data_IF_117617138756
#
_entry.id   IF_117617138756
#
_cell.length_a   1.000
_cell.length_b   1.000
_cell.length_c   1.000
_cell.angle_alpha   90.00
_cell.angle_beta   90.00
_cell.angle_gamma   90.00
#
_symmetry.space_group_name_H-M   'P 1'
#
loop_
_entity.id
_entity.type
_entity.pdbx_description
1 polymer ?
#
# COMPACT_ATOMS: atom_id res chain seq x y z
N UNK A 1 -11.53 22.89 12.90
CA UNK A 1 -11.05 21.16 12.93
C UNK A 1 -10.40 21.08 11.60
N UNK A 2 -8.64 20.80 11.49
CA UNK A 2 -8.23 20.52 10.42
C UNK A 2 -8.31 18.72 9.82
N UNK A 3 -8.91 19.02 8.60
CA UNK A 3 -9.17 17.65 7.91
C UNK A 3 -7.59 16.90 7.94
N UNK A 4 -7.46 16.52 8.88
CA UNK A 4 -5.75 15.55 8.12
C UNK A 4 -6.59 14.58 7.09
N UNK A 5 -6.04 15.08 5.92
CA UNK A 5 -5.63 14.24 4.25
C UNK A 5 -4.89 13.27 4.77
N UNK A 6 -4.72 11.52 4.83
CA UNK A 6 -4.50 10.64 4.88
C UNK A 6 -3.29 10.70 3.41
N UNK A 7 -2.33 10.60 3.85
CA UNK A 7 -1.48 10.31 2.64
C UNK A 7 -1.76 8.88 2.40
N UNK A 8 -1.59 8.62 1.00
CA UNK A 8 -1.58 7.37 0.22
C UNK A 8 -0.35 6.96 -0.19
N UNK A 9 0.13 5.79 -0.33
CA UNK A 9 0.99 5.55 -1.25
C UNK A 9 0.72 4.16 -1.65
N UNK A 10 1.57 4.15 -3.45
CA UNK A 10 1.08 3.07 -3.80
C UNK A 10 2.46 2.51 -4.12
N UNK A 11 2.68 1.25 -3.80
CA UNK A 11 4.41 0.78 -4.17
C UNK A 11 3.98 -0.42 -5.14
N UNK A 12 4.84 -0.22 -6.40
CA UNK A 12 4.77 -1.12 -7.54
C UNK A 12 6.19 -2.26 -7.06
N UNK A 13 5.69 -3.29 -6.79
CA UNK A 13 6.59 -4.65 -6.63
C UNK A 13 6.50 -5.04 -7.70
N UNK A 14 6.69 -5.15 -8.54
CA UNK A 14 6.29 -6.17 -9.85
C UNK A 14 7.94 -5.97 -10.18
N UNK A 15 8.84 -5.00 -10.46
CA UNK A 15 10.42 -4.99 -10.22
C UNK A 15 11.30 -5.73 -9.04
N UNK A 16 10.44 -5.98 -7.94
CA UNK A 16 11.29 -6.35 -6.84
C UNK A 16 12.03 -7.96 -6.83
N UNK A 17 13.32 -7.69 -6.83
CA UNK A 17 14.06 -9.05 -7.44
C UNK A 17 14.68 -9.55 -6.18
N UNK A 18 14.80 -8.50 -4.97
CA UNK A 18 14.72 -9.29 -3.79
C UNK A 18 14.25 -8.30 -2.48
N UNK A 19 13.79 -9.42 -1.87
CA UNK A 19 13.00 -8.83 -0.47
C UNK A 19 14.25 -9.04 1.17
N UNK A 20 14.30 -8.47 1.86
CA UNK A 20 15.16 -8.64 3.21
C UNK A 20 14.41 -7.60 4.05
N UNK A 21 15.17 -7.70 5.32
CA UNK A 21 14.69 -6.79 6.27
C UNK A 21 14.72 -5.26 6.24
N UNK A 22 15.76 -5.04 5.62
CA UNK A 22 15.37 -3.76 4.75
C UNK A 22 14.27 -2.80 4.31
N UNK A 23 13.97 -3.86 3.50
CA UNK A 23 12.22 -3.69 2.90
C UNK A 23 11.66 -3.36 3.69
N UNK A 24 11.55 -4.57 4.32
CA UNK A 24 10.39 -4.65 5.03
C UNK A 24 10.49 -3.39 6.56
N UNK A 25 11.73 -3.79 6.98
CA UNK A 25 11.41 -2.20 7.56
C UNK A 25 11.08 -1.00 7.57
N UNK A 26 11.34 -0.50 6.00
CA UNK A 26 10.89 0.57 5.31
C UNK A 26 9.59 0.63 4.77
N UNK A 27 8.58 -0.57 4.40
CA UNK A 27 6.94 -0.44 4.86
C UNK A 27 6.64 -0.51 5.86
N UNK A 28 7.13 -0.99 6.77
CA UNK A 28 6.62 -1.04 8.20
C UNK A 28 6.59 0.90 8.59
N UNK A 29 7.90 0.96 8.20
CA UNK A 29 8.17 2.51 8.73
C UNK A 29 7.03 3.61 7.86
N UNK A 30 6.85 3.47 6.24
CA UNK A 30 5.78 3.88 6.32
C UNK A 30 4.68 4.04 6.36
N UNK A 31 4.43 2.67 6.88
CA UNK A 31 3.01 1.98 6.86
C UNK A 31 2.45 2.85 8.45
N UNK A 32 3.42 3.38 9.40
CA UNK A 32 3.07 4.34 10.65
C UNK A 32 2.49 5.00 10.34
N UNK A 33 2.83 6.48 9.08
CA UNK A 33 2.70 7.59 9.06
C UNK A 33 2.01 7.41 7.86
N UNK A 34 1.12 6.39 7.09
CA UNK A 34 0.43 6.58 5.96
C UNK A 34 -0.07 5.58 5.47
N UNK A 35 -0.99 5.30 4.64
CA UNK A 35 -1.53 4.21 3.96
C UNK A 35 -0.36 3.71 2.95
N UNK A 36 -0.47 2.57 2.98
CA UNK A 36 0.65 1.85 1.93
C UNK A 36 -0.06 0.71 1.12
N UNK A 37 -0.19 0.87 -0.21
CA UNK A 37 -0.67 -0.43 -1.31
C UNK A 37 0.26 -0.99 -1.71
N UNK A 38 0.69 -2.52 -2.17
CA UNK A 38 1.41 -2.80 -2.11
C UNK A 38 1.27 -3.58 -3.87
N UNK A 39 1.31 -3.02 -4.84
CA UNK A 39 0.70 -3.27 -6.18
C UNK A 39 1.81 -3.94 -7.08
N UNK A 40 0.82 -5.32 -7.80
CA UNK A 40 1.50 -6.10 -8.31
C UNK A 40 1.76 -7.28 -8.47
N UNK A 41 1.74 -8.74 -8.84
CA UNK A 41 1.89 -9.49 -8.55
C UNK A 41 3.29 -9.75 -7.51
N UNK A 42 2.82 -9.99 -6.13
CA UNK A 42 4.22 -10.63 -5.09
C UNK A 42 4.89 -10.65 -5.74
N UNK A 43 6.12 -10.85 -5.60
CA UNK A 43 7.46 -11.58 -5.71
C UNK A 43 7.51 -12.96 -4.93
N UNK A 44 7.36 -13.90 -5.35
CA UNK A 44 7.11 -15.35 -4.16
C UNK A 44 8.48 -15.07 -2.78
N UNK A 45 9.51 -14.45 -2.89
CA UNK A 45 10.27 -13.83 -1.69
C UNK A 45 9.78 -12.65 -1.02
N UNK A 46 8.88 -12.01 -1.70
CA UNK A 46 8.66 -10.89 -0.67
C UNK A 46 7.20 -11.29 -0.23
N UNK A 47 6.80 -12.32 -0.88
CA UNK A 47 5.11 -12.64 -0.43
C UNK A 47 5.47 -13.79 1.05
N UNK A 48 6.59 -14.56 0.89
CA UNK A 48 6.79 -15.30 1.87
C UNK A 48 7.84 -14.38 3.29
N UNK A 49 8.23 -13.41 2.71
CA UNK A 49 8.78 -12.58 3.89
C UNK A 49 7.83 -11.84 4.69
N UNK A 50 6.52 -11.46 4.07
CA UNK A 50 5.44 -11.02 4.75
C UNK A 50 4.91 -12.08 5.47
N UNK A 51 4.70 -13.23 5.49
CA UNK A 51 4.48 -14.23 5.49
C UNK A 51 4.99 -14.88 6.73
N UNK A 52 6.38 -14.82 6.86
CA UNK A 52 7.27 -15.74 8.05
C UNK A 52 6.96 -14.57 9.05
N UNK A 53 7.29 -13.12 8.56
CA UNK A 53 7.76 -12.11 9.54
C UNK A 53 6.28 -11.68 10.08
N UNK A 54 5.13 -12.18 9.51
CA UNK A 54 3.49 -12.21 10.30
C UNK A 54 3.18 -10.33 9.77
N UNK A 55 3.55 -10.53 8.53
CA UNK A 55 3.66 -8.46 8.07
C UNK A 55 2.13 -9.07 6.98
N UNK A 56 2.08 -9.72 6.15
CA UNK A 56 1.05 -9.86 5.36
C UNK A 56 -0.36 -9.00 5.34
N UNK A 57 -1.02 -8.96 6.55
CA UNK A 57 -1.93 -8.62 6.48
C UNK A 57 -1.96 -6.64 7.06
N UNK A 58 -0.74 -6.33 6.90
CA UNK A 58 -0.65 -5.10 7.72
C UNK A 58 -0.94 -4.62 6.18
N UNK A 59 -0.18 -4.53 5.42
CA UNK A 59 -0.70 -3.87 3.92
C UNK A 59 -1.24 -4.18 2.96
N UNK A 60 -2.62 -3.63 2.15
CA UNK A 60 -3.39 -4.13 1.04
C UNK A 60 -2.26 -4.17 0.22
N UNK A 61 -2.61 -5.41 -0.65
CA UNK A 61 -1.88 -6.01 -1.68
C UNK A 61 -3.13 -6.04 -2.78
N UNK A 62 -2.39 -5.73 -4.24
CA UNK A 62 -3.62 -5.42 -4.50
C UNK A 62 -2.57 -6.29 -6.28
N UNK A 63 -3.27 -6.36 -6.61
CA UNK A 63 -2.71 -7.74 -8.42
C UNK A 63 -2.09 -6.56 -9.59
N UNK A 64 -2.24 -5.51 -9.21
CA UNK A 64 -1.71 -4.30 -10.11
C UNK A 64 -1.68 -3.09 -9.61
N UNK A 65 -1.40 -2.33 -10.10
CA UNK A 65 -1.19 -0.81 -10.21
C UNK A 65 -3.07 -0.03 -10.47
N UNK A 66 -3.54 -0.32 -10.99
CA UNK A 66 -4.66 -0.07 -11.39
C UNK A 66 -5.81 -0.61 -10.53
N UNK A 67 -5.69 -1.55 -10.04
CA UNK A 67 -6.36 -2.39 -8.46
C UNK A 67 -5.95 -1.60 -7.53
N UNK A 68 -4.59 -1.52 -7.17
CA UNK A 68 -4.40 -0.26 -6.04
C UNK A 68 -4.77 1.28 -6.60
N UNK A 69 -5.24 1.65 -7.37
CA UNK A 69 -5.26 3.44 -7.63
C UNK A 69 -7.09 2.86 -7.36
N UNK A 70 -7.72 1.65 -8.45
CA UNK A 70 -9.00 2.05 -7.64
C UNK A 70 -9.46 1.24 -6.45
N UNK A 71 -8.82 0.58 -5.18
CA UNK A 71 -8.49 0.50 -4.37
C UNK A 71 -8.65 1.70 -3.21
N UNK A 72 -7.60 3.19 -3.55
CA UNK A 72 -7.82 4.20 -2.89
C UNK A 72 -8.97 5.09 -3.38
N UNK A 73 -9.64 5.18 -4.85
CA UNK A 73 -10.13 5.66 -5.44
C UNK A 73 -11.56 5.61 -4.36
N UNK A 74 -11.89 3.97 -4.37
CA UNK A 74 -13.24 3.63 -3.22
C UNK A 74 -13.24 4.08 -1.95
N UNK A 75 -12.03 4.53 -1.24
CA UNK A 75 -12.04 4.50 -0.05
C UNK A 75 -12.43 6.30 0.07
N UNK A 76 -11.89 7.03 -0.74
CA UNK A 76 -11.69 8.81 -0.74
C UNK A 76 -13.23 9.00 -0.69
N UNK A 77 -13.72 9.75 0.42
CA UNK A 77 -15.00 9.93 1.07
C UNK A 77 -15.62 11.24 -0.20
N UNK A 78 -16.44 11.04 -0.96
CA UNK A 78 -17.31 11.49 -2.14
C UNK A 78 -17.02 13.01 -1.79
N UNK A 79 -16.31 14.14 -2.11
CA UNK A 79 -15.75 15.62 -2.01
C UNK A 79 -17.27 15.86 -1.73
N UNK A 80 -17.52 16.61 -0.67
CA UNK A 80 -18.87 17.64 -0.50
C UNK A 80 -19.13 18.57 -1.44
N UNK A 81 -19.32 18.81 -2.72
CA UNK A 81 -19.94 19.57 -3.45
C UNK A 81 -18.85 20.99 -4.37
N UNK A 82 -19.21 20.41 -5.60
CA UNK A 82 -18.90 21.56 -6.58
C UNK A 82 -20.88 21.74 -6.98
N UNK A 83 -21.27 22.38 -6.14
CA UNK A 83 -22.84 23.03 -6.81
C UNK A 83 -22.25 24.48 -7.33
N UNK A 84 -22.44 23.82 -8.81
CA UNK A 84 -22.71 25.50 -9.54
C UNK A 84 -24.54 25.53 -9.63
#
# INVERSE_FOLDING_TARGET
MRTSTVRHTIVDCTGVTFAGSALLDVLLTARRRQEVVLAGPLPRALGVLLDLTGSAGLSTVADSLDAARRHLGDRSPAAPGSGR
#
